data_IF_678309042233
#
_entry.id   IF_678309042233
#
_cell.length_a   1.000
_cell.length_b   1.000
_cell.length_c   1.000
_cell.angle_alpha   90.00
_cell.angle_beta   90.00
_cell.angle_gamma   90.00
#
_symmetry.space_group_name_H-M   'P 1'
#
loop_
_entity.id
_entity.type
_entity.pdbx_description
1 polymer ?
#
# COMPACT_ATOMS: atom_id res chain seq x y z
N UNK A 1 0.16 -4.71 -9.31
CA UNK A 1 -0.16 -3.04 -8.78
C UNK A 1 0.66 -3.34 -7.80
N UNK A 2 1.98 -2.60 -7.78
CA UNK A 2 2.64 -2.25 -6.46
C UNK A 2 2.80 -0.88 -5.89
N UNK A 3 2.22 -0.71 -4.83
CA UNK A 3 2.13 0.44 -4.02
C UNK A 3 2.94 0.24 -2.53
N UNK A 4 3.67 1.78 -2.54
CA UNK A 4 4.39 1.92 -1.16
C UNK A 4 3.28 2.90 -0.73
N UNK A 5 3.09 2.55 0.43
CA UNK A 5 1.76 3.11 1.23
C UNK A 5 2.51 3.48 3.23
N UNK A 6 2.15 4.03 3.55
CA UNK A 6 1.94 4.50 5.39
C UNK A 6 2.17 2.92 5.96
N UNK A 7 1.50 1.77 5.50
CA UNK A 7 0.88 0.16 5.63
C UNK A 7 2.35 -0.86 5.14
N UNK A 8 2.86 0.27 4.62
CA UNK A 8 4.20 -0.88 3.52
C UNK A 8 4.30 -1.10 2.61
N UNK A 9 4.73 -1.59 2.13
CA UNK A 9 4.73 -2.55 0.49
C UNK A 9 3.33 -3.47 0.63
N UNK A 10 2.90 -2.83 -0.49
CA UNK A 10 1.65 -3.59 -0.89
C UNK A 10 1.48 -4.10 -2.59
N UNK A 11 1.10 -5.15 -2.66
CA UNK A 11 0.95 -5.56 -4.11
C UNK A 11 -0.47 -6.30 -4.30
N UNK A 12 -0.98 -5.66 -5.47
CA UNK A 12 -2.23 -6.23 -5.95
C UNK A 12 -2.15 -6.86 -6.97
N UNK A 13 -2.80 -8.05 -6.80
CA UNK A 13 -3.15 -9.14 -8.00
C UNK A 13 -4.53 -9.47 -8.36
N UNK A 14 -4.88 -9.78 -9.27
CA UNK A 14 -5.87 -10.26 -10.11
C UNK A 14 -5.80 -11.66 -9.14
N UNK A 15 -7.44 -11.83 -8.82
CA UNK A 15 -7.38 -13.02 -8.01
C UNK A 15 -7.77 -14.35 -9.16
N UNK A 16 -7.38 -15.58 -8.93
CA UNK A 16 -7.16 -16.14 -10.06
C UNK A 16 -8.91 -16.76 -10.10
N UNK A 17 -9.51 -16.68 -9.85
CA UNK A 17 -10.74 -17.83 -9.28
C UNK A 17 -12.17 -17.20 -9.94
N UNK A 18 -11.87 -15.57 -9.37
CA UNK A 18 -12.67 -14.77 -9.18
C UNK A 18 -12.14 -13.40 -9.83
N UNK A 19 -13.09 -12.65 -11.00
CA UNK A 19 -12.66 -11.95 -11.82
C UNK A 19 -13.39 -10.37 -11.55
N UNK A 20 -14.29 -10.53 -10.09
CA UNK A 20 -14.21 -9.31 -9.55
C UNK A 20 -13.67 -8.90 -8.03
N UNK A 21 -12.60 -9.76 -7.80
CA UNK A 21 -11.83 -9.62 -6.68
C UNK A 21 -10.32 -9.59 -6.85
N UNK A 22 -10.14 -9.32 -6.00
CA UNK A 22 -8.19 -8.75 -6.12
C UNK A 22 -7.19 -9.65 -4.83
N UNK A 23 -6.28 -10.35 -5.18
CA UNK A 23 -5.68 -10.69 -4.06
C UNK A 23 -4.65 -9.56 -3.59
N UNK A 24 -4.74 -9.36 -2.33
CA UNK A 24 -3.46 -8.03 -1.56
C UNK A 24 -2.72 -8.90 -0.74
N UNK A 25 -1.32 -8.76 -1.53
CA UNK A 25 -0.09 -9.14 -0.68
C UNK A 25 0.71 -8.20 -0.05
N UNK A 26 0.76 -8.28 1.33
CA UNK A 26 1.55 -7.41 1.80
C UNK A 26 2.71 -7.82 2.78
N UNK A 27 3.40 -7.11 3.39
CA UNK A 27 4.58 -7.93 4.16
C UNK A 27 4.86 -7.02 5.76
N UNK A 28 4.04 -6.38 6.55
CA UNK A 28 4.08 -5.86 7.86
C UNK A 28 2.61 -6.20 8.55
N UNK A 29 2.91 -6.94 9.95
CA UNK A 29 1.79 -7.31 10.37
C UNK A 29 1.00 -5.95 10.63
N UNK A 30 1.37 -4.61 11.24
CA UNK A 30 1.13 -3.80 11.84
C UNK A 30 0.13 -3.25 10.62
N UNK A 31 0.69 -2.80 8.75
CA UNK A 31 -0.01 -2.64 8.25
C UNK A 31 -1.25 -3.61 7.36
N UNK A 32 -0.80 -4.77 7.89
CA UNK A 32 -2.16 -5.19 7.55
C UNK A 32 -3.47 -5.63 8.49
N UNK A 33 -3.27 -5.80 9.69
CA UNK A 33 -4.03 -5.01 10.39
C UNK A 33 -5.07 -3.58 10.44
N UNK A 34 -3.91 -2.84 9.87
CA UNK A 34 -4.84 -1.46 9.59
C UNK A 34 -5.73 -1.36 8.38
N UNK A 35 -5.19 -2.40 7.24
CA UNK A 35 -5.42 -2.91 5.73
C UNK A 35 -7.03 -3.31 6.13
N UNK A 36 -6.81 -4.19 6.87
CA UNK A 36 -7.98 -5.25 7.35
C UNK A 36 -9.38 -4.75 7.53
N UNK A 37 -8.29 -3.74 8.87
CA UNK A 37 -9.86 -3.04 9.21
C UNK A 37 -11.01 -1.93 8.23
N UNK A 38 -9.91 -1.04 7.45
CA UNK A 38 -10.51 -0.44 6.51
C UNK A 38 -10.82 -1.58 5.58
N UNK A 39 -10.88 -2.50 5.16
CA UNK A 39 -11.33 -3.59 4.15
C UNK A 39 -12.71 -3.72 4.92
N UNK A 40 -12.66 -4.10 5.99
CA UNK A 40 -14.09 -4.51 6.81
C UNK A 40 -14.98 -3.60 6.78
N UNK A 41 -14.40 -2.25 7.19
CA UNK A 41 -15.41 -1.22 7.25
C UNK A 41 -16.13 -0.72 5.88
N UNK A 42 -15.25 -0.59 5.16
CA UNK A 42 -15.65 -0.60 3.54
C UNK A 42 -16.63 -1.45 3.23
N UNK A 43 -16.50 -2.57 3.43
CA UNK A 43 -17.49 -3.62 2.81
C UNK A 43 -18.61 -4.06 3.55
N UNK A 44 -18.22 -3.87 4.86
CA UNK A 44 -19.52 -4.11 6.06
C UNK A 44 -19.57 -5.77 6.36
N UNK A 45 -18.04 -6.38 5.94
CA UNK A 45 -17.58 -7.64 6.21
C UNK A 45 -16.68 -8.10 6.47
N UNK A 46 -16.31 -9.54 6.92
CA UNK A 46 -14.58 -9.30 7.86
C UNK A 46 -14.06 -10.03 6.70
N UNK A 47 -12.80 -9.61 6.38
CA UNK A 47 -11.52 -10.20 5.32
C UNK A 47 -10.91 -11.38 6.11
N UNK A 48 -10.40 -12.56 5.43
CA UNK A 48 -9.25 -13.57 6.00
C UNK A 48 -8.23 -13.02 5.71
N UNK A 49 -7.36 -12.88 6.84
CA UNK A 49 -5.62 -13.22 6.32
C UNK A 49 -4.67 -14.17 5.92
N UNK A 50 -4.28 -14.72 5.31
CA UNK A 50 -3.69 -15.81 5.18
C UNK A 50 -2.22 -15.18 4.81
N UNK A 51 -1.57 -16.40 5.92
CA UNK A 51 -0.11 -16.70 5.57
C UNK A 51 0.67 -17.22 4.42
N UNK A 52 1.81 -16.11 4.39
CA UNK A 52 2.20 -16.58 2.83
C UNK A 52 3.82 -17.11 3.38
N UNK A 53 3.93 -18.20 2.55
CA UNK A 53 5.42 -18.97 3.14
C UNK A 53 6.62 -18.47 2.12
N UNK A 54 6.12 -18.12 1.24
CA UNK A 54 6.85 -17.80 0.02
C UNK A 54 7.20 -16.47 -0.40
N UNK A 55 8.09 -16.17 -1.35
CA UNK A 55 8.30 -14.49 -1.82
C UNK A 55 8.61 -13.71 -0.35
N UNK A 56 8.29 -12.54 -1.02
CA UNK A 56 9.11 -11.28 -0.03
C UNK A 56 7.97 -10.59 1.03
N UNK A 57 6.74 -11.22 0.65
CA UNK A 57 5.38 -11.03 1.43
C UNK A 57 5.11 -11.76 2.25
N UNK A 58 4.47 -11.78 3.27
CA UNK A 58 3.90 -12.70 4.55
C UNK A 58 2.35 -12.87 4.44
N UNK A 59 1.63 -11.92 3.50
CA UNK A 59 0.34 -11.83 4.06
C UNK A 59 -0.65 -11.82 2.84
N UNK A 60 -1.41 -12.62 2.85
CA UNK A 60 -2.74 -12.63 1.78
C UNK A 60 -3.97 -12.29 1.88
N UNK A 61 -4.67 -11.35 1.01
CA UNK A 61 -6.05 -10.73 1.92
C UNK A 61 -6.92 -10.72 0.21
N UNK A 62 -8.24 -11.22 0.06
CA UNK A 62 -8.93 -11.78 -1.11
C UNK A 62 -9.95 -10.47 -0.90
N UNK A 63 -10.42 -9.64 -1.65
CA UNK A 63 -11.43 -8.52 -1.56
C UNK A 63 -11.75 -8.10 -2.75
N UNK A 64 -12.86 -7.60 -2.45
CA UNK A 64 -13.43 -7.12 -4.18
C UNK A 64 -12.43 -5.75 -4.56
N UNK A 65 -13.14 -5.82 -6.04
CA UNK A 65 -12.21 -4.90 -6.51
C UNK A 65 -12.50 -3.14 -6.44
N UNK A 66 -14.20 -3.07 -6.00
CA UNK A 66 -14.49 -1.99 -5.37
C UNK A 66 -14.29 -1.46 -3.86
N UNK A 67 -14.38 -3.01 -3.16
CA UNK A 67 -13.84 -2.41 -1.52
C UNK A 67 -12.14 -2.10 -1.93
N UNK A 68 -11.31 -2.53 -2.42
CA UNK A 68 -9.61 -2.39 -2.69
C UNK A 68 -9.64 -0.77 -2.86
N UNK A 69 -10.30 -0.56 -4.22
CA UNK A 69 -10.70 0.88 -4.85
C UNK A 69 -10.74 1.93 -3.98
N UNK A 70 -11.47 1.72 -2.70
CA UNK A 70 -12.59 2.73 -2.18
C UNK A 70 -11.03 2.82 -1.02
N UNK A 71 -10.92 2.03 -0.57
CA UNK A 71 -9.39 1.64 0.80
C UNK A 71 -8.13 2.29 0.15
N UNK A 72 -8.09 2.08 -1.12
CA UNK A 72 -7.00 2.63 -1.64
C UNK A 72 -7.14 4.61 -1.79
N UNK A 73 -8.72 4.66 -2.07
CA UNK A 73 -8.95 6.51 -2.26
C UNK A 73 -8.79 6.76 -0.87
N UNK A 74 -9.07 6.16 -0.44
CA UNK A 74 -9.36 6.43 1.86
C UNK A 74 -7.66 6.64 1.87
N UNK A 75 -6.59 5.74 1.41
CA UNK A 75 -5.30 5.57 1.51
C UNK A 75 -4.77 7.22 1.41
N UNK A 76 -5.19 6.99 -0.50
CA UNK A 76 -4.30 8.54 -0.61
C UNK A 76 -4.55 9.52 -0.21
N UNK A 77 -6.25 9.92 0.13
CA UNK A 77 -6.75 11.22 0.72
C UNK A 77 -6.44 11.52 2.20
N UNK A 78 -5.56 10.08 2.87
CA UNK A 78 -5.46 10.81 4.43
C UNK A 78 -3.48 11.04 4.45
N UNK A 79 -2.99 11.43 3.10
CA UNK A 79 -2.13 11.30 2.55
C UNK A 79 -1.87 12.85 3.05
N UNK A 80 -0.76 13.49 3.56
CA UNK A 80 -0.22 14.73 3.88
C UNK A 80 0.85 14.40 3.28
N UNK A 81 0.84 15.62 1.94
CA UNK A 81 2.57 15.60 1.41
C UNK A 81 4.09 16.10 2.16
N UNK A 82 3.37 17.16 3.01
CA UNK A 82 4.32 17.57 3.55
C UNK A 82 4.62 16.44 4.56
N UNK A 83 4.09 15.86 5.39
CA UNK A 83 4.53 14.61 6.24
C UNK A 83 4.95 13.27 5.64
N UNK A 84 4.63 13.16 4.65
CA UNK A 84 5.01 12.08 3.86
C UNK A 84 6.64 12.35 3.33
N UNK A 85 6.56 13.37 2.84
CA UNK A 85 8.14 14.04 2.39
C UNK A 85 9.23 14.17 3.24
N UNK A 86 8.80 14.21 4.47
CA UNK A 86 9.60 14.34 5.68
C UNK A 86 9.87 13.08 5.99
N UNK A 87 9.01 11.80 6.13
CA UNK A 87 8.72 10.85 6.48
C UNK A 87 10.00 10.08 5.44
N UNK A 88 9.64 10.00 4.60
CA UNK A 88 10.54 9.70 3.25
C UNK A 88 11.95 9.80 3.38
N UNK A 89 11.92 11.47 3.30
CA UNK A 89 13.20 12.10 3.36
C UNK A 89 13.99 11.79 4.97
N UNK A 90 13.51 11.72 5.71
CA UNK A 90 14.18 10.96 6.96
C UNK A 90 14.81 9.38 6.87
N UNK A 91 13.78 8.29 6.11
CA UNK A 91 14.11 6.80 6.00
C UNK A 91 15.63 7.00 5.23
N UNK A 92 15.21 7.67 4.20
CA UNK A 92 16.28 7.40 3.17
C UNK A 92 17.78 8.43 3.50
N UNK A 93 17.33 9.01 4.55
CA UNK A 93 18.61 9.88 5.16
C UNK A 93 18.88 10.80 4.20
N UNK A 94 20.42 11.07 3.80
CA UNK A 94 20.73 12.21 3.39
C UNK A 94 21.51 11.91 2.06
N UNK A 95 20.30 11.20 1.34
CA UNK A 95 20.93 10.29 -0.02
C UNK A 95 20.61 12.61 -0.84
N UNK A 96 22.02 12.62 -0.71
CA UNK A 96 21.85 14.20 -1.76
C UNK A 96 20.96 14.24 -3.17
N UNK A 97 20.35 14.64 -3.68
CA UNK A 97 19.60 14.70 -5.46
C UNK A 97 18.67 13.56 -5.50
N UNK A 98 18.40 13.24 -4.36
CA UNK A 98 16.71 12.43 -4.33
C UNK A 98 15.41 13.04 -3.76
N UNK A 99 14.49 13.05 -4.36
CA UNK A 99 12.93 13.53 -4.13
C UNK A 99 12.12 12.11 -4.41
N UNK A 100 11.67 11.77 -3.45
CA UNK A 100 9.87 11.07 -3.27
C UNK A 100 8.92 11.70 -3.99
N UNK A 101 8.61 11.33 -4.77
CA UNK A 101 7.32 11.98 -4.98
C UNK A 101 6.11 11.06 -5.05
N UNK A 102 4.95 11.45 -4.63
CA UNK A 102 3.58 10.64 -4.61
C UNK A 102 2.71 10.72 -6.16
N UNK A 103 2.52 9.96 -6.31
CA UNK A 103 1.73 10.04 -7.60
C UNK A 103 0.70 9.34 -7.19
N UNK A 104 -0.88 9.36 -8.08
CA UNK A 104 -1.59 8.27 -7.85
C UNK A 104 -1.34 6.90 -7.74
N UNK A 105 -0.27 6.40 -8.27
CA UNK A 105 0.08 4.77 -8.32
C UNK A 105 0.80 4.76 -7.60
N UNK A 106 1.18 5.54 -6.07
CA UNK A 106 2.10 5.19 -5.44
C UNK A 106 3.16 6.26 -5.31
N UNK A 107 4.34 5.81 -4.70
CA UNK A 107 5.35 6.49 -4.53
C UNK A 107 6.85 6.22 -5.53
N UNK A 108 7.29 7.47 -5.93
CA UNK A 108 8.48 7.69 -6.98
C UNK A 108 9.44 8.03 -5.96
N UNK A 109 10.99 7.20 -6.75
CA UNK A 109 11.95 8.08 -6.17
C UNK A 109 12.55 8.59 -7.37
N UNK A 110 12.72 9.98 -7.52
CA UNK A 110 13.69 10.59 -8.40
C UNK A 110 14.67 11.23 -7.92
N UNK A 111 15.79 11.54 -8.98
CA UNK A 111 16.81 12.13 -8.70
C UNK A 111 16.71 13.79 -9.12
N UNK A 112 16.73 14.76 -7.83
CA UNK A 112 16.40 16.26 -8.10
C UNK A 112 17.80 16.32 -8.27
N UNK A 113 17.79 17.48 -9.22
CA UNK A 113 19.13 18.25 -9.63
C UNK A 113 19.00 19.10 -8.40
N UNK A 114 20.19 19.27 -7.60
CA UNK A 114 20.89 19.60 -6.87
C UNK A 114 21.23 21.19 -6.92
N UNK A 115 21.40 21.38 -5.86
CA UNK A 115 21.38 23.43 -5.87
C UNK A 115 22.68 23.42 -5.22
#
# INVERSE_FOLDING_TARGET
>A
MLLFTRLGRISLLQHPDEAGSLMIHAEQQDGVDRLVAMLDEIAGNCHDVRPLHEGDYRFEIAASKATVAETIARLVAQISYLEFMRTIRFDFGTQPGFMLMVSPNGLEVSRVKSK
#
